data_IF_129580131766
#
_entry.id   IF_129580131766
#
_cell.length_a   1.000
_cell.length_b   1.000
_cell.length_c   1.000
_cell.angle_alpha   90.00
_cell.angle_beta   90.00
_cell.angle_gamma   90.00
#
_symmetry.space_group_name_H-M   'P 1'
#
loop_
_entity.id
_entity.type
_entity.pdbx_description
1 polymer ?
#
# COMPACT_ATOMS: atom_id res chain seq x y z
N UNK A 1 18.43 -7.22 49.31
CA UNK A 1 18.34 -7.27 47.32
C UNK A 1 16.89 -8.36 47.34
N UNK A 2 16.52 -7.66 46.99
CA UNK A 2 15.26 -8.27 46.20
C UNK A 2 14.69 -7.71 44.79
N UNK A 3 15.51 -7.49 43.90
CA UNK A 3 14.82 -7.04 42.81
C UNK A 3 13.26 -7.98 42.21
N UNK A 4 12.52 -6.96 41.84
CA UNK A 4 11.04 -6.86 41.15
C UNK A 4 11.09 -8.18 39.75
N UNK A 5 10.23 -9.07 39.92
CA UNK A 5 9.76 -9.70 38.69
C UNK A 5 8.95 -9.11 38.63
N UNK A 6 9.82 -8.14 37.38
CA UNK A 6 8.85 -7.39 36.66
C UNK A 6 8.19 -8.35 35.59
N UNK A 7 6.40 -8.33 35.55
CA UNK A 7 5.61 -9.33 34.52
C UNK A 7 6.06 -8.76 32.93
N UNK A 8 6.40 -9.96 32.62
CA UNK A 8 6.49 -10.66 30.91
C UNK A 8 4.87 -10.13 30.65
N UNK A 9 4.50 -9.02 30.47
CA UNK A 9 3.50 -8.42 29.44
C UNK A 9 3.73 -9.97 27.94
N UNK A 10 2.66 -10.35 27.95
CA UNK A 10 2.53 -11.33 26.64
C UNK A 10 2.00 -10.20 25.70
N UNK A 11 2.88 -9.82 24.90
CA UNK A 11 2.24 -8.27 23.82
C UNK A 11 0.90 -8.96 23.07
N UNK A 12 0.49 -9.76 22.73
CA UNK A 12 0.00 -10.86 21.68
C UNK A 12 -1.79 -10.39 22.49
N UNK A 13 -2.02 -9.87 23.40
CA UNK A 13 -3.06 -9.74 23.85
C UNK A 13 -4.10 -7.64 23.92
N UNK A 14 -2.58 -7.24 23.04
CA UNK A 14 -3.54 -5.38 22.85
C UNK A 14 -4.35 -5.38 21.74
N UNK A 15 -4.25 -5.93 20.79
CA UNK A 15 -4.77 -5.74 19.50
C UNK A 15 -6.68 -5.95 19.50
N UNK A 16 -7.39 -4.45 20.01
CA UNK A 16 -8.00 -4.74 19.73
C UNK A 16 -8.36 -4.02 18.44
N UNK A 17 -9.26 -4.52 17.24
CA UNK A 17 -9.50 -3.25 16.76
C UNK A 17 -10.58 -2.59 17.05
N UNK A 18 -10.70 -1.18 16.59
CA UNK A 18 -12.23 -0.60 16.37
C UNK A 18 -12.95 -0.89 15.73
N UNK A 19 -14.17 -1.19 16.66
CA UNK A 19 -15.54 -1.52 16.09
C UNK A 19 -15.79 -0.63 15.21
N UNK A 20 -15.88 -0.92 13.44
CA UNK A 20 -16.29 0.08 12.85
C UNK A 20 -15.16 1.36 12.27
N UNK A 21 -14.02 0.58 11.60
CA UNK A 21 -13.35 1.38 11.33
C UNK A 21 -13.56 1.61 9.44
N UNK A 22 -13.83 2.91 9.98
CA UNK A 22 -14.15 3.30 8.14
C UNK A 22 -12.89 3.77 7.84
N UNK A 23 -12.46 2.33 6.81
CA UNK A 23 -11.44 2.36 6.19
C UNK A 23 -11.69 3.66 5.07
N UNK A 24 -10.35 3.93 5.01
CA UNK A 24 -9.46 5.26 4.25
C UNK A 24 -8.27 5.47 3.67
N UNK A 25 -8.20 5.17 2.22
CA UNK A 25 -7.02 5.75 1.80
C UNK A 25 -6.91 7.12 1.36
N UNK A 26 -6.04 8.04 1.79
CA UNK A 26 -5.72 9.18 2.09
C UNK A 26 -4.88 9.67 1.06
N UNK A 27 -5.02 9.72 -0.29
CA UNK A 27 -4.39 9.86 -1.30
C UNK A 27 -3.05 10.67 -1.12
N UNK A 28 -3.56 12.09 -0.52
CA UNK A 28 -2.75 13.59 -0.26
C UNK A 28 -1.72 13.25 0.72
N UNK A 29 -2.19 12.44 1.62
CA UNK A 29 -1.41 12.17 2.78
C UNK A 29 -0.90 10.68 2.66
N UNK A 30 -0.86 9.45 1.96
CA UNK A 30 -0.43 8.45 1.39
C UNK A 30 -0.76 7.27 2.65
N UNK A 31 -1.70 7.46 3.24
CA UNK A 31 -2.30 7.04 4.90
C UNK A 31 -3.69 6.13 4.35
N UNK A 32 -3.50 5.10 5.12
CA UNK A 32 -4.55 4.28 5.45
C UNK A 32 -4.86 4.08 6.58
N UNK A 33 -6.36 5.53 6.53
CA UNK A 33 -7.58 5.72 8.06
C UNK A 33 -6.36 6.23 8.96
N UNK A 34 -5.65 7.40 8.04
CA UNK A 34 -4.87 8.45 9.08
C UNK A 34 -3.33 7.90 9.48
N UNK A 35 -3.17 6.21 9.28
CA UNK A 35 -1.94 5.47 9.41
C UNK A 35 -1.03 5.90 8.13
N UNK A 36 0.05 6.68 8.58
CA UNK A 36 1.20 6.66 7.21
C UNK A 36 2.16 5.86 6.99
N UNK A 37 2.76 6.30 5.96
CA UNK A 37 3.88 5.58 5.52
C UNK A 37 5.36 6.78 6.38
N UNK A 38 6.22 5.84 7.55
CA UNK A 38 7.68 6.12 8.26
C UNK A 38 6.44 6.35 9.48
N UNK A 39 5.42 6.16 9.93
CA UNK A 39 4.59 5.89 11.07
C UNK A 39 4.87 4.96 11.83
N UNK A 40 5.07 4.80 13.17
CA UNK A 40 5.45 3.69 14.08
C UNK A 40 4.28 2.74 13.62
N UNK A 41 5.31 1.57 13.66
CA UNK A 41 4.06 0.15 13.23
C UNK A 41 3.34 -0.34 14.10
N UNK A 42 3.22 -0.08 15.49
CA UNK A 42 2.16 0.10 16.75
C UNK A 42 1.01 0.56 15.91
N UNK A 43 1.37 1.88 15.29
CA UNK A 43 0.04 2.15 14.82
C UNK A 43 -1.18 1.41 14.25
N UNK A 44 -0.36 0.45 13.76
CA UNK A 44 -1.51 -0.68 12.85
C UNK A 44 -2.18 -1.25 13.78
N UNK A 45 -1.94 -1.54 15.11
CA UNK A 45 -3.03 -1.98 16.67
C UNK A 45 -4.25 -1.70 15.94
N UNK A 46 -4.43 -0.36 15.81
CA UNK A 46 -5.99 -0.15 15.36
C UNK A 46 -6.46 -0.89 14.40
N UNK A 47 -6.50 -1.54 13.38
CA UNK A 47 -6.88 -2.53 12.37
C UNK A 47 -7.23 -3.88 12.70
N UNK A 48 -6.86 -4.00 13.85
CA UNK A 48 -6.56 -5.36 15.05
C UNK A 48 -5.72 -6.43 14.21
N UNK A 49 -5.80 -7.84 14.68
CA UNK A 49 -4.99 -8.50 14.46
C UNK A 49 -4.41 -8.85 13.52
N UNK A 50 -3.71 -8.56 12.38
CA UNK A 50 -3.32 -9.13 11.30
C UNK A 50 -3.41 -10.80 10.98
N UNK A 51 -4.31 -11.21 9.98
CA UNK A 51 -4.49 -12.64 9.42
C UNK A 51 -3.14 -13.37 9.06
N UNK A 52 -2.23 -12.72 8.63
CA UNK A 52 -0.80 -13.02 8.53
C UNK A 52 0.44 -12.05 8.86
N UNK A 53 1.79 -12.93 9.82
CA UNK A 53 2.66 -12.34 9.68
C UNK A 53 3.65 -12.66 9.05
N UNK A 54 4.57 -12.35 8.00
CA UNK A 54 5.65 -12.88 7.28
C UNK A 54 6.88 -11.81 8.33
N UNK A 55 7.56 -12.36 9.28
CA UNK A 55 8.64 -11.46 10.18
C UNK A 55 9.76 -11.31 9.01
N UNK A 56 10.36 -12.32 8.20
CA UNK A 56 11.42 -12.07 7.40
C UNK A 56 10.97 -11.03 6.57
N UNK A 57 10.28 -10.62 6.33
CA UNK A 57 10.00 -9.60 4.74
C UNK A 57 9.19 -8.55 5.40
N UNK A 58 8.91 -8.61 7.22
CA UNK A 58 8.30 -7.42 8.22
C UNK A 58 7.15 -7.34 7.46
N UNK A 59 6.18 -8.26 6.78
CA UNK A 59 4.56 -8.02 5.94
C UNK A 59 3.24 -8.20 7.34
N UNK A 60 2.61 -7.30 7.58
CA UNK A 60 1.68 -7.99 7.70
C UNK A 60 0.50 -7.76 6.84
N UNK A 61 -0.27 -8.79 6.73
CA UNK A 61 -1.27 -8.91 6.05
C UNK A 61 -2.54 -9.10 6.70
N UNK A 62 -3.63 -8.10 6.47
CA UNK A 62 -5.20 -7.45 7.02
C UNK A 62 -6.11 -8.27 5.45
N UNK A 63 -5.98 -9.68 5.83
CA UNK A 63 -6.84 -10.16 4.70
C UNK A 63 -8.44 -9.91 4.43
N UNK A 64 -9.19 -9.73 5.75
CA UNK A 64 -10.69 -9.29 5.54
C UNK A 64 -10.51 -7.70 5.44
N UNK A 65 -9.83 -6.58 5.20
CA UNK A 65 -9.56 -5.32 5.40
C UNK A 65 -8.46 -4.91 3.76
N UNK A 66 -8.80 -6.17 3.43
CA UNK A 66 -7.95 -5.95 1.14
C UNK A 66 -6.65 -4.86 1.61
N UNK A 67 -5.97 -5.01 2.58
CA UNK A 67 -4.62 -4.63 2.43
C UNK A 67 -3.31 -5.38 3.36
N UNK A 68 -2.35 -4.79 2.68
CA UNK A 68 -0.85 -5.30 3.63
C UNK A 68 -0.04 -4.39 3.98
N UNK A 69 0.98 -4.15 5.08
CA UNK A 69 1.42 -3.09 5.32
C UNK A 69 3.18 -3.97 5.58
N UNK A 70 4.08 -2.79 4.77
CA UNK A 70 5.46 -3.83 5.16
C UNK A 70 6.11 -2.79 6.26
N UNK A 71 6.99 -3.44 7.05
CA UNK A 71 7.53 -3.16 8.30
C UNK A 71 8.81 -3.07 7.69
N UNK A 72 9.81 -1.94 8.52
CA UNK A 72 10.85 -2.16 8.39
C UNK A 72 11.45 -0.98 9.46
N UNK A 73 12.56 -1.23 10.24
CA UNK A 73 12.68 -0.81 11.72
C UNK A 73 11.57 0.27 12.74
N UNK A 74 10.60 -1.07 12.70
CA UNK A 74 9.61 -0.47 13.52
C UNK A 74 8.89 0.42 13.07
N UNK A 75 8.97 1.06 11.60
CA UNK A 75 7.93 1.67 10.83
C UNK A 75 7.74 1.21 9.80
N UNK A 76 6.12 1.37 9.38
CA UNK A 76 5.38 1.31 8.14
C UNK A 76 6.12 1.80 6.67
N UNK A 77 6.92 1.15 5.75
CA UNK A 77 7.61 1.59 4.89
C UNK A 77 6.68 1.34 3.23
N UNK A 78 5.40 0.58 3.53
CA UNK A 78 4.79 0.20 2.70
C UNK A 78 3.04 -0.57 2.88
N UNK A 79 2.53 0.13 1.95
CA UNK A 79 1.07 -0.43 1.78
C UNK A 79 1.00 -0.78 0.71
N UNK A 80 0.24 -2.13 0.46
CA UNK A 80 -0.47 -2.69 -0.41
C UNK A 80 -1.67 -3.18 -0.53
N UNK A 81 -2.74 -2.72 -1.61
CA UNK A 81 -3.72 -2.43 -1.81
C UNK A 81 -4.33 -3.38 -2.59
N UNK A 82 -5.42 -4.45 -2.14
CA UNK A 82 -6.13 -5.16 -3.15
C UNK A 82 -7.54 -4.72 -3.36
N UNK A 83 -8.04 -4.77 -4.90
CA UNK A 83 -9.14 -4.59 -5.12
C UNK A 83 -9.52 -6.35 -5.74
N UNK A 84 -8.31 -6.89 -6.20
CA UNK A 84 -8.75 -7.89 -6.60
C UNK A 84 -7.34 -8.53 -6.81
N UNK A 85 -7.27 -9.66 -5.76
CA UNK A 85 -6.36 -10.78 -5.19
C UNK A 85 -6.30 -12.19 -6.37
N UNK A 86 -5.35 -11.65 -7.13
CA UNK A 86 -5.23 -12.39 -8.38
C UNK A 86 -4.60 -13.54 -8.49
N UNK A 87 -3.64 -12.78 -7.67
CA UNK A 87 -2.07 -14.13 -6.97
C UNK A 87 -2.22 -15.43 -6.37
N UNK A 88 -3.17 -14.88 -5.04
CA UNK A 88 -2.98 -15.34 -3.65
C UNK A 88 -4.58 -16.25 -3.43
N UNK A 89 -5.78 -15.28 -4.03
CA UNK A 89 -7.02 -15.34 -3.49
C UNK A 89 -6.89 -15.13 -2.06
N UNK A 90 -5.96 -14.26 -1.15
CA UNK A 90 -6.79 -14.36 0.09
C UNK A 90 -7.32 -13.35 0.71
N UNK A 91 -6.89 -12.31 -0.11
CA UNK A 91 -7.46 -10.89 0.48
C UNK A 91 -8.95 -10.88 0.01
N UNK A 92 -9.69 -10.24 1.37
CA UNK A 92 -11.34 -9.29 0.83
C UNK A 92 -10.81 -8.27 -0.35
N UNK A 93 -11.42 -8.01 -1.26
CA UNK A 93 -11.42 -6.63 -2.08
C UNK A 93 -11.36 -4.88 -1.10
N UNK A 94 -10.47 -4.57 -1.07
CA UNK A 94 -10.16 -2.83 0.31
C UNK A 94 -11.57 -2.65 -0.08
N UNK A 95 -12.67 -2.43 1.24
CA UNK A 95 -13.80 -1.96 1.48
C UNK A 95 -13.93 -0.43 1.59
N UNK A 96 -12.72 0.15 1.63
CA UNK A 96 -13.01 1.26 2.46
C UNK A 96 -12.90 2.67 1.28
N UNK A 97 -12.88 3.99 1.23
CA UNK A 97 -13.13 4.77 0.45
C UNK A 97 -11.59 5.33 -0.64
N UNK A 98 -11.26 6.02 -1.22
CA UNK A 98 -10.03 6.41 -1.75
C UNK A 98 -10.55 7.76 -1.88
N UNK A 99 -9.86 8.85 -1.26
CA UNK A 99 -9.71 10.56 -1.14
C UNK A 99 -8.45 10.63 -1.95
N UNK A 100 -8.49 11.35 -2.73
CA UNK A 100 -6.98 12.20 -3.89
C UNK A 100 -7.56 13.94 -3.89
N UNK A 101 -6.78 14.57 -3.78
CA UNK A 101 -6.94 15.86 -3.68
C UNK A 101 -8.71 16.66 -3.53
N UNK A 102 -8.65 16.23 -1.81
CA UNK A 102 -10.33 16.61 -1.25
C UNK A 102 -11.31 15.68 -1.71
N UNK A 103 -11.08 14.66 -2.86
CA UNK A 103 -12.43 14.48 -3.87
C UNK A 103 -12.09 13.12 -3.53
N UNK A 104 -13.57 12.20 -2.80
CA UNK A 104 -13.65 10.61 -3.38
C UNK A 104 -13.57 9.86 -4.56
N UNK A 105 -12.65 9.36 -4.94
CA UNK A 105 -12.61 8.91 -6.10
C UNK A 105 -13.53 7.57 -6.44
N UNK A 106 -13.36 6.90 -7.20
CA UNK A 106 -14.35 5.75 -7.57
C UNK A 106 -13.34 4.88 -7.67
N UNK A 107 -12.60 4.60 -6.69
CA UNK A 107 -11.39 3.06 -7.30
C UNK A 107 -11.71 1.76 -6.71
N UNK A 108 -12.31 0.78 -8.13
CA UNK A 108 -12.54 -0.04 -7.24
C UNK A 108 -11.42 -1.38 -8.55
N UNK A 109 -12.29 -2.60 -8.53
CA UNK A 109 -11.75 -3.71 -8.92
C UNK A 109 -12.52 -3.36 -10.90
N UNK A 110 -11.64 -3.83 -11.60
CA UNK A 110 -12.16 -3.69 -13.11
C UNK A 110 -12.29 -2.21 -13.94
N UNK A 111 -11.45 -1.62 -13.03
CA UNK A 111 -10.88 0.01 -14.03
C UNK A 111 -10.13 -0.60 -14.99
N UNK A 112 -9.71 0.29 -16.39
CA UNK A 112 -9.31 0.17 -17.32
C UNK A 112 -8.04 1.04 -17.32
N UNK A 113 -6.93 1.49 -17.37
CA UNK A 113 -5.73 1.94 -17.75
C UNK A 113 -6.41 3.35 -17.58
N UNK A 114 -7.22 3.27 -19.17
CA UNK A 114 -7.79 5.10 -19.05
C UNK A 114 -8.68 5.81 -18.25
N UNK A 115 -9.58 5.03 -17.76
CA UNK A 115 -10.31 5.20 -15.85
C UNK A 115 -8.87 5.65 -15.41
N UNK A 116 -8.39 4.89 -14.95
CA UNK A 116 -6.90 5.23 -13.54
C UNK A 116 -6.38 6.25 -13.98
N UNK A 117 -5.92 6.29 -15.11
CA UNK A 117 -5.57 7.69 -15.58
C UNK A 117 -6.50 8.76 -15.53
N UNK A 118 -7.73 9.17 -16.15
CA UNK A 118 -8.69 10.06 -15.95
C UNK A 118 -8.94 10.39 -13.96
N UNK A 119 -8.64 8.90 -13.09
CA UNK A 119 -9.14 9.56 -11.91
C UNK A 119 -7.42 10.03 -11.05
N UNK A 120 -6.42 9.60 -11.39
CA UNK A 120 -4.91 9.90 -10.87
C UNK A 120 -4.32 10.75 -11.53
N UNK A 121 -4.44 10.88 -13.02
CA UNK A 121 -3.71 11.86 -13.79
C UNK A 121 -2.84 10.81 -14.72
N UNK A 122 -1.66 11.42 -15.30
CA UNK A 122 -0.59 10.60 -16.21
C UNK A 122 0.29 10.08 -15.13
N UNK A 123 0.60 8.75 -15.41
CA UNK A 123 1.81 8.36 -14.54
C UNK A 123 3.04 9.06 -14.72
N UNK A 124 4.07 8.87 -14.01
CA UNK A 124 5.50 9.57 -14.32
C UNK A 124 6.26 8.42 -15.44
N UNK A 125 5.94 7.17 -15.31
CA UNK A 125 6.59 5.92 -16.06
C UNK A 125 5.15 4.97 -16.22
N UNK A 126 5.20 4.18 -17.08
CA UNK A 126 4.30 2.63 -17.63
C UNK A 126 5.35 1.60 -18.19
N UNK A 127 5.16 0.63 -17.67
CA UNK A 127 5.44 -0.86 -17.74
C UNK A 127 4.62 -1.74 -18.00
N UNK A 128 4.18 -2.36 -18.91
CA UNK A 128 3.96 -2.82 -19.78
C UNK A 128 4.34 -4.66 -20.07
N UNK A 129 2.99 -5.43 -20.24
CA UNK A 129 3.58 -6.41 -20.99
C UNK A 129 2.13 -7.58 -21.50
N UNK A 130 2.69 -8.52 -21.62
CA UNK A 130 1.47 -9.60 -22.39
C UNK A 130 0.22 -9.57 -21.54
N UNK A 131 -0.51 -9.41 -19.96
CA UNK A 131 -0.67 -9.77 -19.20
C UNK A 131 -1.34 -8.60 -18.17
N UNK A 132 -0.65 -7.69 -17.67
CA UNK A 132 -0.51 -6.23 -16.74
C UNK A 132 0.16 -4.70 -17.53
N UNK A 133 -0.57 -4.04 -17.35
CA UNK A 133 0.22 -2.60 -16.94
C UNK A 133 0.27 -2.18 -15.75
N UNK A 134 1.68 -1.59 -15.21
CA UNK A 134 2.08 -0.97 -13.87
C UNK A 134 2.15 0.45 -14.12
N UNK A 135 1.37 1.19 -13.58
CA UNK A 135 1.32 2.59 -13.95
C UNK A 135 2.14 3.32 -12.90
N UNK A 136 3.56 3.57 -12.56
CA UNK A 136 4.18 4.29 -11.57
C UNK A 136 3.94 5.63 -11.68
N UNK A 137 3.52 6.28 -10.20
CA UNK A 137 3.51 7.44 -9.73
C UNK A 137 4.35 8.48 -9.20
N UNK A 138 4.68 9.20 -8.91
CA UNK A 138 5.95 9.85 -8.33
C UNK A 138 5.22 10.98 -7.06
N UNK A 139 5.44 10.90 -6.15
CA UNK A 139 4.67 11.92 -4.91
C UNK A 139 6.04 12.43 -4.25
N UNK A 140 7.15 12.97 -5.33
CA UNK A 140 8.49 13.21 -4.39
C UNK A 140 8.93 12.18 -3.66
N UNK A 141 8.57 11.65 -2.21
CA UNK A 141 9.46 10.70 -1.57
C UNK A 141 8.71 9.03 -1.52
N UNK A 142 7.27 9.65 -2.46
CA UNK A 142 6.34 8.23 -1.76
C UNK A 142 6.14 7.58 -3.24
N UNK A 143 5.87 6.70 -3.80
CA UNK A 143 6.05 6.02 -5.17
C UNK A 143 4.80 5.06 -5.22
N UNK A 144 3.75 5.00 -6.00
CA UNK A 144 2.80 4.47 -5.98
C UNK A 144 3.01 3.67 -7.57
N UNK A 145 2.44 2.19 -7.18
CA UNK A 145 2.44 1.60 -8.45
C UNK A 145 1.08 0.92 -8.59
N UNK A 146 0.43 0.84 -9.45
CA UNK A 146 -1.38 0.73 -9.74
C UNK A 146 -1.30 -0.16 -10.66
N UNK A 147 -1.17 -1.62 -10.40
CA UNK A 147 -1.37 -2.88 -11.32
C UNK A 147 -2.73 -2.80 -11.95
N UNK A 148 -2.81 -2.57 -13.44
CA UNK A 148 -3.78 -3.19 -14.46
C UNK A 148 -3.92 -4.30 -15.23
N UNK A 149 -4.57 -5.54 -14.69
CA UNK A 149 -4.53 -6.37 -15.62
C UNK A 149 -4.94 -6.26 -17.20
N UNK A 150 -4.90 -6.51 -18.50
CA UNK A 150 -5.64 -6.34 -19.03
C UNK A 150 -6.55 -7.05 -19.38
N UNK A 151 -6.93 -8.26 -18.63
CA UNK A 151 -8.54 -8.33 -18.64
C UNK A 151 -9.19 -8.04 -18.05
N UNK A 152 -8.64 -7.68 -16.66
CA UNK A 152 -9.76 -7.93 -15.28
C UNK A 152 -9.81 -6.94 -14.72
N UNK A 153 -9.30 -5.84 -15.28
CA UNK A 153 -8.69 -4.05 -14.85
C UNK A 153 -7.85 -4.35 -13.78
N UNK A 154 -7.98 -2.94 -12.70
CA UNK A 154 -7.10 -2.63 -11.85
C UNK A 154 -7.42 -3.62 -10.79
N UNK A 155 -6.58 -3.94 -9.89
CA UNK A 155 -6.64 -5.16 -9.21
C UNK A 155 -5.62 -5.20 -7.34
N UNK A 156 -4.44 -4.30 -7.67
CA UNK A 156 -4.07 -4.13 -6.88
C UNK A 156 -3.37 -2.28 -6.81
N UNK A 157 -2.71 -1.72 -5.70
CA UNK A 157 -2.02 -0.64 -5.41
C UNK A 157 -0.85 -0.90 -4.21
N UNK A 158 0.70 -0.80 -5.12
CA UNK A 158 1.22 -0.80 -4.05
C UNK A 158 1.67 0.99 -3.46
N UNK A 159 1.90 1.60 -2.28
CA UNK A 159 2.47 2.88 -2.04
C UNK A 159 3.69 2.37 -0.72
N UNK A 160 4.64 3.52 -1.55
CA UNK A 160 5.98 3.18 -1.12
C UNK A 160 6.94 3.70 -0.38
N UNK A 161 7.57 4.15 0.67
CA UNK A 161 8.48 5.16 1.13
C UNK A 161 9.72 4.86 0.57
N UNK A 162 10.00 3.70 -0.19
CA UNK A 162 10.81 3.03 -0.86
C UNK A 162 10.90 2.94 -1.89
N UNK A 163 10.54 4.06 -2.85
CA UNK A 163 10.56 4.50 -4.19
C UNK A 163 11.49 3.45 -5.22
N UNK A 164 11.27 2.45 -6.46
CA UNK A 164 11.37 1.33 -6.76
C UNK A 164 11.95 2.30 -7.94
N UNK A 165 11.49 3.25 -8.47
CA UNK A 165 12.21 4.04 -9.77
C UNK A 165 13.67 5.15 -9.11
N UNK A 166 13.46 5.41 -7.86
CA UNK A 166 14.59 6.08 -7.53
C UNK A 166 16.14 5.25 -7.14
N UNK A 167 16.01 3.91 -7.61
CA UNK A 167 17.30 2.98 -7.80
C UNK A 167 17.61 3.28 -9.55
N UNK A 168 18.84 3.58 -9.63
CA UNK A 168 19.38 3.59 -11.24
C UNK A 168 18.91 2.26 -11.83
N UNK A 169 19.49 1.33 -11.37
CA UNK A 169 19.53 -0.22 -12.01
C UNK A 169 17.89 -0.59 -12.21
N UNK A 170 16.98 -0.13 -11.33
CA UNK A 170 15.34 -0.15 -11.49
C UNK A 170 15.38 0.49 -12.76
N UNK A 171 15.36 1.70 -12.90
CA UNK A 171 14.91 2.66 -13.72
C UNK A 171 15.72 1.94 -14.99
N UNK A 172 16.44 1.38 -15.51
CA UNK A 172 17.22 0.67 -16.21
C UNK A 172 16.43 -0.52 -16.76
N UNK A 173 16.11 -1.53 -15.73
CA UNK A 173 15.78 -2.72 -15.88
C UNK A 173 14.29 -2.33 -16.44
N UNK A 174 13.12 -1.30 -16.08
CA UNK A 174 11.96 -1.03 -16.32
C UNK A 174 11.86 -0.14 -17.46
N UNK A 175 13.24 -0.35 -18.18
CA UNK A 175 13.49 1.27 -19.73
C UNK A 175 13.12 2.87 -19.49
N UNK A 176 13.41 2.74 -18.03
CA UNK A 176 12.89 4.57 -18.08
C UNK A 176 13.70 5.55 -18.31
N UNK A 177 13.14 5.89 -19.23
CA UNK A 177 14.19 7.34 -20.08
C UNK A 177 13.86 8.56 -19.72
N UNK A 178 12.65 8.41 -19.39
CA UNK A 178 12.61 10.03 -18.93
C UNK A 178 13.53 10.74 -17.42
N UNK A 179 13.74 11.78 -17.50
CA UNK A 179 14.46 12.37 -16.65
C UNK A 179 14.51 12.23 -15.14
N UNK A 180 15.20 11.85 -14.68
CA UNK A 180 14.90 11.48 -12.89
C UNK A 180 15.59 12.60 -11.66
N UNK A 181 15.46 13.09 -10.78
CA UNK A 181 14.05 12.98 -10.21
C UNK A 181 13.13 13.56 -11.57
N UNK A 182 11.81 12.94 -11.20
CA UNK A 182 10.44 14.09 -11.75
C UNK A 182 10.87 15.67 -12.11
N UNK A 183 10.24 16.30 -12.59
CA UNK A 183 10.32 17.61 -12.27
C UNK A 183 8.81 17.94 -12.23
N UNK A 184 8.41 18.29 -11.17
CA UNK A 184 7.55 19.44 -10.59
C UNK A 184 7.05 20.10 -10.86
#
# INVERSE_FOLDING_TARGET
MAFFNRHKANPLGLWKAGDGINLEFDGDNHAISGVKLRDPAAMLLKFGRPGSVDESNGIHSFFSLGFQAGIADNRVIEFVIFWNDLINCQFRPFPGSFIFHGRKLDIKAGLDEAKVNSLLGEPFWESKDKDEIILFYEWGVVEWQVCVNLQSGLYEMTVTALPLLADASQRQAYGVNRPWPPKT
#
